data_IF_881183311128
#
_entry.id   IF_881183311128
#
_cell.length_a   1.000
_cell.length_b   1.000
_cell.length_c   1.000
_cell.angle_alpha   90.00
_cell.angle_beta   90.00
_cell.angle_gamma   90.00
#
_symmetry.space_group_name_H-M   'P 1'
#
loop_
_entity.id
_entity.type
_entity.pdbx_description
1 polymer ?
#
# COMPACT_ATOMS: atom_id res chain seq x y z
N UNK A 1 -0.72 -28.43 0.65
CA UNK A 1 0.79 -27.96 1.19
C UNK A 1 0.67 -26.77 1.24
N UNK A 2 2.58 -26.98 1.64
CA UNK A 2 2.78 -25.54 1.85
C UNK A 2 3.30 -24.77 0.53
N UNK A 3 2.77 -23.85 -0.20
CA UNK A 3 3.27 -23.33 -1.56
C UNK A 3 4.50 -22.88 -1.09
N UNK A 4 5.37 -22.86 -2.77
CA UNK A 4 6.63 -21.48 -2.66
C UNK A 4 6.22 -20.36 -3.01
N UNK A 5 6.57 -19.72 -2.26
CA UNK A 5 6.34 -17.78 -3.05
C UNK A 5 8.23 -17.36 -3.42
N UNK A 6 8.17 -17.45 -4.53
CA UNK A 6 9.00 -16.24 -5.05
C UNK A 6 8.62 -14.66 -5.00
N UNK A 7 9.09 -13.86 -4.93
CA UNK A 7 8.64 -12.46 -3.79
C UNK A 7 9.96 -11.64 -4.93
N UNK A 8 10.85 -12.21 -5.64
CA UNK A 8 11.49 -11.39 -6.37
C UNK A 8 12.04 -11.88 -7.55
N UNK A 9 11.09 -12.54 -8.53
CA UNK A 9 11.42 -12.80 -9.84
C UNK A 9 12.04 -11.73 -10.84
N UNK A 10 12.18 -10.75 -10.59
CA UNK A 10 12.98 -9.89 -11.57
C UNK A 10 13.94 -9.19 -10.92
N UNK A 11 14.03 -9.73 -10.18
CA UNK A 11 15.70 -9.15 -8.69
C UNK A 11 14.86 -7.57 -8.32
N UNK A 12 16.02 -6.78 -8.93
CA UNK A 12 15.77 -5.79 -7.36
C UNK A 12 14.73 -4.39 -8.05
N UNK A 13 14.73 -4.57 -10.44
CA UNK A 13 14.38 -3.55 -10.38
C UNK A 13 12.82 -3.47 -9.87
N UNK A 14 11.69 -4.24 -9.67
CA UNK A 14 10.55 -4.46 -9.39
C UNK A 14 10.07 -3.62 -8.14
N UNK A 15 10.96 -3.78 -7.30
CA UNK A 15 11.37 -2.91 -5.51
C UNK A 15 11.37 -1.35 -5.86
N UNK A 16 12.66 -1.59 -6.74
CA UNK A 16 13.27 -0.30 -7.33
C UNK A 16 11.73 0.47 -7.53
N UNK A 17 11.35 0.32 -8.70
CA UNK A 17 9.98 0.90 -9.33
C UNK A 17 8.93 1.67 -8.35
N UNK A 18 8.60 0.09 -7.79
CA UNK A 18 7.37 0.63 -6.91
C UNK A 18 7.87 1.54 -5.32
N UNK A 19 9.07 1.31 -5.26
CA UNK A 19 9.59 2.55 -4.41
C UNK A 19 9.82 3.84 -5.00
N UNK A 20 9.60 4.22 -6.36
CA UNK A 20 10.11 5.43 -7.39
C UNK A 20 8.48 5.74 -7.02
N UNK A 21 7.84 4.92 -7.36
CA UNK A 21 5.92 5.25 -7.51
C UNK A 21 5.45 5.96 -6.75
N UNK A 22 6.07 5.18 -5.47
CA UNK A 22 5.62 5.92 -3.79
C UNK A 22 5.96 6.90 -3.52
N UNK A 23 7.37 7.49 -4.14
CA UNK A 23 8.19 8.31 -3.52
C UNK A 23 7.57 9.65 -4.92
N UNK A 24 6.97 9.42 -5.84
CA UNK A 24 6.64 10.33 -6.88
C UNK A 24 5.21 11.17 -6.17
N UNK A 25 4.53 9.88 -6.36
CA UNK A 25 2.51 10.26 -5.43
C UNK A 25 3.01 10.44 -4.08
N UNK A 26 3.73 10.42 -3.18
CA UNK A 26 4.36 11.34 -1.84
C UNK A 26 4.63 12.45 -1.83
N UNK A 27 5.32 12.79 -2.80
CA UNK A 27 6.25 14.10 -2.74
C UNK A 27 5.37 14.89 -3.34
N UNK A 28 4.42 15.01 -4.50
CA UNK A 28 3.39 15.89 -4.52
C UNK A 28 2.38 15.83 -4.26
N UNK A 29 1.90 14.89 -3.42
CA UNK A 29 0.51 15.21 -2.39
C UNK A 29 0.91 15.86 -1.28
N UNK A 30 1.84 15.57 -0.97
CA UNK A 30 2.72 16.44 0.65
C UNK A 30 2.87 17.89 0.01
N UNK A 31 3.32 17.91 -1.01
CA UNK A 31 3.96 20.06 -2.02
C UNK A 31 2.32 20.14 -1.88
N UNK A 32 1.20 19.58 -2.77
CA UNK A 32 -0.33 19.84 -2.47
C UNK A 32 -0.60 20.36 -1.33
N UNK A 33 -0.55 20.03 0.06
CA UNK A 33 -0.43 19.58 1.20
C UNK A 33 0.26 21.08 1.80
N UNK A 34 1.05 21.09 2.03
CA UNK A 34 1.64 21.76 2.36
C UNK A 34 1.16 23.63 1.69
N UNK A 35 0.86 23.47 0.71
CA UNK A 35 0.90 24.52 -0.41
C UNK A 35 -0.75 24.99 -0.13
N UNK A 36 -1.67 24.06 0.50
CA UNK A 36 -3.14 24.35 0.87
C UNK A 36 -3.22 25.53 1.88
N UNK A 37 -2.53 25.26 2.76
CA UNK A 37 -2.25 26.05 4.23
C UNK A 37 -2.00 27.62 4.18
N UNK A 38 -0.81 28.20 2.48
CA UNK A 38 -0.72 29.10 1.56
C UNK A 38 -1.46 29.94 0.88
N UNK A 39 -2.78 29.14 1.02
CA UNK A 39 -4.01 29.42 -0.24
C UNK A 39 -5.33 29.91 0.32
N UNK A 40 -5.74 30.74 -0.39
CA UNK A 40 -7.29 31.32 0.18
C UNK A 40 -8.32 30.15 0.15
N UNK A 41 -9.16 30.28 1.20
CA UNK A 41 -9.92 28.72 1.56
C UNK A 41 -10.51 28.14 0.56
N UNK A 42 -11.41 28.85 -0.42
CA UNK A 42 -11.77 28.49 -1.81
C UNK A 42 -10.89 27.42 -2.62
N UNK A 43 -9.69 27.63 -2.59
CA UNK A 43 -8.73 26.58 -3.16
C UNK A 43 -8.41 25.81 -2.23
N UNK A 44 -8.37 25.68 -1.15
CA UNK A 44 -7.70 25.02 -0.02
C UNK A 44 -8.46 23.36 -0.12
N UNK A 45 -9.78 23.17 0.09
CA UNK A 45 -10.00 21.71 -0.80
C UNK A 45 -9.55 20.91 -1.98
N UNK A 46 -9.35 22.24 -3.41
CA UNK A 46 -8.99 21.61 -4.55
C UNK A 46 -7.67 20.94 -3.83
N UNK A 47 -6.47 21.39 -3.45
CA UNK A 47 -5.13 21.55 -3.20
C UNK A 47 -5.27 19.96 -2.10
N UNK A 48 -5.91 19.92 -1.32
CA UNK A 48 -6.07 18.60 -0.46
C UNK A 48 -6.42 17.94 -0.95
N UNK A 49 -7.66 17.84 -2.09
CA UNK A 49 -7.91 16.57 -2.66
C UNK A 49 -6.73 15.87 -3.91
N UNK A 50 -6.17 17.05 -4.66
CA UNK A 50 -5.01 16.54 -5.44
C UNK A 50 -3.70 16.07 -4.23
N UNK A 51 -3.89 16.86 -3.27
CA UNK A 51 -2.59 15.53 -2.69
C UNK A 51 -2.89 14.78 -2.22
N UNK A 52 -4.44 14.25 -2.07
CA UNK A 52 -5.51 12.91 -1.49
C UNK A 52 -5.09 12.33 -2.39
N UNK A 53 -5.28 12.50 -3.89
CA UNK A 53 -5.32 11.61 -5.04
C UNK A 53 -3.61 11.10 -5.79
N UNK A 54 -3.24 12.62 -5.49
CA UNK A 54 -1.59 11.90 -5.92
C UNK A 54 -1.47 10.63 -4.54
N UNK A 55 -1.35 11.30 -3.51
CA UNK A 55 -0.87 10.10 -2.23
C UNK A 55 -1.30 8.41 -2.46
N UNK A 56 -2.66 8.65 -2.40
CA UNK A 56 -3.92 7.29 -2.93
C UNK A 56 -3.33 6.50 -4.06
N UNK A 57 -3.15 7.69 -4.63
CA UNK A 57 -2.93 6.80 -6.47
C UNK A 57 -1.00 6.35 -6.37
N UNK A 58 -0.16 6.89 -5.48
CA UNK A 58 0.83 6.57 -5.22
C UNK A 58 1.01 5.05 -4.78
N UNK A 59 -0.11 5.03 -3.63
CA UNK A 59 0.17 3.49 -2.24
C UNK A 59 -0.38 2.59 -3.42
N UNK A 60 -1.60 2.97 -3.93
CA UNK A 60 -2.11 1.63 -4.75
C UNK A 60 -1.25 1.52 -6.13
N UNK A 61 -0.45 2.30 -6.69
CA UNK A 61 0.80 1.82 -7.98
C UNK A 61 1.83 0.88 -7.69
N UNK A 62 2.60 1.64 -6.10
CA UNK A 62 3.40 0.99 -5.08
C UNK A 62 3.06 -0.30 -5.09
N UNK A 63 2.03 -0.88 -4.73
CA UNK A 63 1.19 -1.86 -4.07
C UNK A 63 1.30 -2.81 -5.57
N UNK A 64 0.57 -2.92 -6.41
CA UNK A 64 0.51 -3.16 -7.61
C UNK A 64 1.64 -3.40 -8.18
N UNK A 65 2.51 -2.66 -8.51
CA UNK A 65 3.82 -2.74 -9.24
C UNK A 65 5.03 -3.33 -8.61
N UNK A 66 4.60 -3.49 -7.19
CA UNK A 66 5.55 -4.47 -5.96
C UNK A 66 4.90 -6.01 -6.49
N UNK A 67 3.24 -5.81 -6.93
CA UNK A 67 2.74 -7.54 -6.47
C UNK A 67 3.11 -8.34 -7.88
N UNK A 68 3.79 -7.41 -9.29
CA UNK A 68 3.99 -8.00 -10.03
C UNK A 68 5.17 -8.70 -10.83
N UNK A 69 5.75 -8.74 -9.15
CA UNK A 69 7.03 -9.34 -8.68
C UNK A 69 6.82 -10.40 -8.10
N UNK A 70 5.39 -11.11 -7.29
CA UNK A 70 5.12 -12.09 -6.92
C UNK A 70 4.43 -12.92 -7.41
N UNK A 71 5.02 -14.11 -7.04
CA UNK A 71 4.50 -15.25 -7.97
C UNK A 71 4.29 -16.90 -6.77
N UNK A 72 3.32 -17.36 -6.88
CA UNK A 72 3.52 -19.07 -6.58
C UNK A 72 3.54 -19.52 -7.40
N UNK A 73 5.01 -20.31 -7.61
CA UNK A 73 5.55 -21.71 -8.44
C UNK A 73 4.34 -22.14 -9.01
N UNK A 74 3.43 -22.67 -7.94
CA UNK A 74 2.47 -23.98 -8.03
C UNK A 74 1.22 -23.53 -8.48
N UNK A 75 0.82 -22.39 -8.90
CA UNK A 75 -0.66 -21.73 -8.78
C UNK A 75 -0.46 -20.55 -9.53
N UNK A 76 -1.06 -20.50 -10.57
CA UNK A 76 -1.39 -19.22 -11.66
C UNK A 76 -2.44 -17.77 -10.62
N UNK A 77 -1.90 -16.82 -10.38
CA UNK A 77 -2.31 -15.49 -9.43
C UNK A 77 -3.72 -15.05 -10.81
N UNK A 78 -4.74 -14.57 -10.24
CA UNK A 78 -5.81 -13.62 -10.87
C UNK A 78 -6.09 -12.93 -9.60
N UNK A 79 -6.22 -11.28 -10.37
CA UNK A 79 -6.48 -10.14 -9.39
C UNK A 79 -7.97 -10.11 -9.44
N UNK A 80 -8.68 -10.25 -8.41
CA UNK A 80 -10.76 -9.49 -8.64
C UNK A 80 -10.54 -8.44 -8.97
N UNK A 81 -11.09 -7.70 -10.23
CA UNK A 81 -11.15 -6.36 -10.49
C UNK A 81 -11.69 -5.33 -9.52
N UNK A 82 -12.59 -5.66 -8.34
CA UNK A 82 -13.62 -4.92 -7.39
C UNK A 82 -12.50 -4.68 -6.69
N UNK A 83 -11.77 -5.47 -5.92
CA UNK A 83 -10.65 -5.35 -4.89
C UNK A 83 -9.93 -4.01 -5.78
N UNK A 84 -9.36 -4.28 -6.84
CA UNK A 84 -8.11 -3.19 -7.37
C UNK A 84 -9.17 -1.96 -6.83
N UNK A 85 -9.59 -2.05 -7.42
CA UNK A 85 -10.53 -0.61 -7.28
C UNK A 85 -11.34 0.09 -6.38
N UNK A 86 -11.72 -0.90 -5.44
CA UNK A 86 -11.98 -0.46 -3.85
C UNK A 86 -10.45 -0.72 -3.31
N UNK A 87 -9.29 -0.84 -3.29
CA UNK A 87 -8.12 -0.31 -2.92
C UNK A 87 -7.70 0.99 -3.40
N UNK A 88 -7.63 1.49 -4.44
CA UNK A 88 -7.74 2.47 -4.93
C UNK A 88 -8.69 3.43 -4.31
N UNK A 89 -9.60 3.23 -4.42
CA UNK A 89 -10.98 4.08 -3.57
C UNK A 89 -10.84 4.33 -1.75
N UNK A 90 -10.11 3.41 -1.35
CA UNK A 90 -9.52 3.10 0.06
C UNK A 90 -8.48 4.19 0.31
N UNK A 91 -7.27 3.88 -0.67
CA UNK A 91 -6.11 4.51 -0.64
C UNK A 91 -6.53 6.59 -0.45
N UNK A 92 -7.23 6.70 -1.42
CA UNK A 92 -7.85 7.80 -2.08
C UNK A 92 -8.53 8.37 -0.65
N UNK A 93 -9.25 8.06 0.08
CA UNK A 93 -10.35 8.15 0.75
C UNK A 93 -9.60 8.20 2.09
N UNK A 94 -8.68 7.78 2.47
CA UNK A 94 -8.22 7.52 3.96
C UNK A 94 -6.49 8.42 4.18
N UNK A 95 -6.71 8.47 2.89
CA UNK A 95 -5.39 9.65 2.77
C UNK A 95 -6.22 11.28 2.85
N UNK A 96 -6.85 11.41 1.81
CA UNK A 96 -7.99 12.33 2.09
C UNK A 96 -8.11 13.02 3.34
N UNK A 97 -8.87 11.70 4.32
CA UNK A 97 -9.08 12.26 5.29
C UNK A 97 -7.91 12.61 6.26
N UNK A 98 -7.22 11.66 6.37
CA UNK A 98 -5.73 12.67 6.80
C UNK A 98 -5.32 14.01 6.14
N UNK A 99 -5.18 14.39 5.57
CA UNK A 99 -5.10 15.43 4.62
C UNK A 99 -5.68 16.23 5.28
N UNK A 100 -6.83 16.25 5.37
CA UNK A 100 -7.83 17.08 5.03
C UNK A 100 -7.91 17.38 6.89
N UNK A 101 -7.48 16.80 7.23
CA UNK A 101 -7.41 17.29 9.03
C UNK A 101 -6.26 18.13 9.77
N UNK A 102 -5.27 17.37 9.06
CA UNK A 102 -4.02 18.00 8.75
C UNK A 102 -4.00 19.33 7.88
N UNK A 103 -4.52 19.27 7.36
CA UNK A 103 -5.06 20.90 5.90
C UNK A 103 -5.56 21.59 7.01
N UNK A 104 -6.63 21.27 7.68
CA UNK A 104 -7.46 22.82 7.99
C UNK A 104 -7.65 23.39 9.71
N UNK A 105 -6.54 21.69 10.39
CA UNK A 105 -6.63 22.25 11.91
C UNK A 105 -5.04 22.28 12.07
N UNK A 106 -4.12 22.56 11.01
CA UNK A 106 -2.94 22.78 11.11
C UNK A 106 -1.84 21.62 11.68
N UNK A 107 -0.21 22.01 12.19
CA UNK A 107 0.35 20.83 12.38
C UNK A 107 0.05 20.95 13.74
N UNK A 108 -1.16 20.72 14.55
CA UNK A 108 -1.14 20.68 15.86
C UNK A 108 -0.57 19.20 15.96
N UNK A 109 -0.25 18.92 17.58
CA UNK A 109 0.20 17.21 17.64
C UNK A 109 -0.92 16.14 17.43
N UNK A 110 -1.85 16.84 17.64
CA UNK A 110 -3.67 15.84 17.60
C UNK A 110 -3.29 15.82 16.35
N UNK A 111 -4.20 16.83 15.32
CA UNK A 111 -3.93 16.74 13.58
C UNK A 111 -2.87 15.72 12.91
N UNK A 112 -1.66 16.15 13.49
CA UNK A 112 -0.67 15.49 12.79
C UNK A 112 -0.71 13.58 13.62
N UNK A 113 -0.94 13.23 14.91
CA UNK A 113 -0.85 12.00 15.10
C UNK A 113 -2.69 11.01 14.28
N UNK A 114 -3.20 11.57 14.00
CA UNK A 114 -4.63 11.49 14.07
C UNK A 114 -4.72 11.27 12.11
N UNK A 115 -4.19 12.78 11.72
CA UNK A 115 -4.11 12.39 10.16
C UNK A 115 -2.80 10.88 9.67
N UNK A 116 -1.87 11.18 10.14
CA UNK A 116 -0.60 10.38 10.00
C UNK A 116 -1.13 8.77 10.23
N UNK A 117 -1.50 8.32 11.12
CA UNK A 117 -3.26 7.16 11.96
C UNK A 117 -3.32 6.96 10.40
N UNK A 118 -4.60 7.91 10.13
CA UNK A 118 -5.54 7.60 9.11
C UNK A 118 -4.98 7.72 7.38
N UNK A 119 -3.63 7.90 7.50
CA UNK A 119 -3.16 7.86 6.74
C UNK A 119 -2.31 6.37 6.13
N UNK A 120 -1.54 6.21 7.42
CA UNK A 120 -0.80 4.48 7.82
C UNK A 120 -2.35 3.90 7.86
N UNK A 121 -3.33 3.92 7.96
CA UNK A 121 -3.96 2.63 8.68
C UNK A 121 -4.49 2.57 6.35
N UNK A 122 -5.12 3.49 5.90
CA UNK A 122 -5.01 3.44 4.98
C UNK A 122 -3.92 2.86 3.77
N UNK A 123 -2.70 3.14 3.90
CA UNK A 123 -2.09 2.44 3.40
C UNK A 123 -1.72 0.81 3.52
N UNK A 124 -2.12 0.36 4.82
CA UNK A 124 -2.33 -1.13 5.64
C UNK A 124 -3.52 -1.62 4.40
N UNK A 125 -4.28 -0.95 5.02
CA UNK A 125 -5.85 -1.32 3.77
C UNK A 125 -5.96 -1.37 2.93
N UNK A 126 -5.66 -0.12 2.15
CA UNK A 126 -5.12 -0.73 0.26
C UNK A 126 -4.31 -2.21 0.42
N UNK A 127 -3.28 -2.65 1.02
CA UNK A 127 -2.59 -3.86 0.77
C UNK A 127 -3.09 -5.18 0.97
N UNK A 128 -3.58 -5.13 2.15
CA UNK A 128 -4.75 -6.27 2.99
C UNK A 128 -5.44 -6.53 1.82
N UNK A 129 -6.58 -5.37 1.56
CA UNK A 129 -7.11 -5.74 0.20
C UNK A 129 -7.04 -5.69 -1.01
N UNK A 130 -5.65 -5.47 -1.56
CA UNK A 130 -5.00 -5.94 -2.53
C UNK A 130 -5.16 -7.25 -2.21
N UNK A 131 -4.35 -7.63 -1.52
CA UNK A 131 -4.07 -9.16 -1.18
C UNK A 131 -5.39 -10.49 -0.87
N UNK A 132 -6.51 -9.40 -0.37
CA UNK A 132 -8.09 -10.42 -0.34
C UNK A 132 -8.86 -10.30 -1.71
N UNK A 133 -8.13 -9.85 -2.42
CA UNK A 133 -8.49 -9.23 -3.94
C UNK A 133 -7.82 -10.90 -4.97
N UNK A 134 -6.90 -11.54 -4.27
CA UNK A 134 -5.83 -12.59 -5.15
C UNK A 134 -6.72 -14.15 -4.84
N UNK A 135 -6.67 -14.39 -6.25
CA UNK A 135 -7.47 -15.95 -6.71
C UNK A 135 -6.20 -16.82 -6.80
N UNK A 136 -6.92 -17.64 -6.43
CA UNK A 136 -5.67 -19.11 -6.85
C UNK A 136 -6.32 -20.46 -6.04
N UNK A 137 -5.95 -21.36 -6.31
CA UNK A 137 -6.19 -22.70 -5.58
C UNK A 137 -6.03 -22.79 -4.38
N UNK A 138 -6.15 -22.17 -2.98
CA UNK A 138 -5.26 -21.88 -2.33
C UNK A 138 -5.98 -20.84 -1.20
N UNK A 139 -5.42 -20.56 -0.26
CA UNK A 139 -5.58 -19.66 1.01
C UNK A 139 -4.36 -19.03 1.49
N UNK A 140 -4.42 -17.71 1.70
CA UNK A 140 -3.45 -17.28 3.00
C UNK A 140 -3.78 -17.29 4.01
N UNK A 141 -2.51 -17.48 4.82
CA UNK A 141 -2.16 -17.24 6.41
C UNK A 141 -1.49 -16.39 6.57
N UNK A 142 -1.83 -15.51 7.40
CA UNK A 142 -0.73 -14.07 7.87
C UNK A 142 -0.06 -14.53 9.53
N UNK A 143 1.08 -14.35 9.68
CA UNK A 143 1.59 -14.53 10.75
C UNK A 143 1.38 -12.92 11.72
N UNK A 144 0.32 -12.96 12.57
CA UNK A 144 -0.44 -11.49 13.21
C UNK A 144 0.74 -10.89 14.20
N UNK A 145 2.09 -11.41 14.64
CA UNK A 145 2.83 -9.71 14.95
C UNK A 145 3.59 -9.25 14.25
N UNK A 146 3.75 -10.02 12.53
CA UNK A 146 4.30 -9.37 11.61
C UNK A 146 3.47 -8.37 11.09
N UNK A 147 1.95 -8.68 10.71
CA UNK A 147 0.95 -7.80 10.53
C UNK A 147 0.69 -6.72 11.27
N UNK A 148 0.89 -6.79 12.49
CA UNK A 148 0.94 -5.78 13.64
C UNK A 148 1.96 -4.74 13.58
N UNK A 149 3.13 -5.19 12.83
CA UNK A 149 4.67 -4.31 12.76
C UNK A 149 4.09 -3.82 11.90
N UNK A 150 3.70 -4.26 10.26
CA UNK A 150 3.68 -3.50 9.37
C UNK A 150 2.69 -2.47 9.69
N UNK A 151 1.36 -2.95 10.01
CA UNK A 151 0.27 -1.90 10.60
C UNK A 151 1.62 -0.44 11.13
N UNK A 152 2.12 -1.01 12.62
CA UNK A 152 2.71 0.28 13.43
C UNK A 152 3.88 1.06 12.47
N UNK A 153 4.80 0.57 11.61
CA UNK A 153 5.67 0.79 10.35
C UNK A 153 4.92 2.17 9.77
N UNK A 154 3.96 1.16 8.90
CA UNK A 154 2.45 2.44 8.47
C UNK A 154 2.08 3.42 9.18
N UNK A 155 1.64 3.66 10.27
CA UNK A 155 1.31 4.92 11.06
C UNK A 155 2.15 5.51 11.45
N UNK A 156 3.73 5.38 12.26
CA UNK A 156 3.85 5.81 12.63
C UNK A 156 5.14 6.82 11.79
N UNK A 157 5.63 6.00 10.34
CA UNK A 157 6.45 6.77 9.55
C UNK A 157 5.76 7.84 8.65
N UNK A 158 4.28 7.41 8.38
CA UNK A 158 2.94 8.11 7.57
C UNK A 158 2.70 9.72 8.87
N UNK A 159 2.83 9.40 9.94
CA UNK A 159 3.07 10.31 10.96
C UNK A 159 3.74 11.43 10.81
N UNK A 160 5.25 10.90 10.73
CA UNK A 160 6.27 10.85 10.54
C UNK A 160 6.88 12.40 9.19
N UNK A 161 6.26 11.67 8.23
CA UNK A 161 6.31 12.13 6.83
C UNK A 161 5.44 13.63 6.80
N UNK A 162 4.29 13.42 7.57
CA UNK A 162 3.37 14.53 7.40
C UNK A 162 3.90 15.51 8.36
N UNK A 163 4.20 15.36 9.61
CA UNK A 163 5.54 16.13 10.35
C UNK A 163 6.67 16.88 9.80
N UNK A 164 7.31 16.17 9.47
CA UNK A 164 8.69 16.40 8.30
C UNK A 164 7.98 17.51 6.81
N UNK A 165 6.67 17.24 6.21
CA UNK A 165 6.03 18.10 5.17
C UNK A 165 6.02 19.49 5.74
N UNK A 166 5.19 19.40 6.77
CA UNK A 166 4.73 20.76 7.56
C UNK A 166 5.54 21.70 8.59
N UNK A 167 6.52 20.72 9.12
CA UNK A 167 7.67 21.57 9.64
C UNK A 167 9.15 22.48 8.57
N UNK A 168 8.75 21.79 7.27
CA UNK A 168 9.41 22.13 6.47
C UNK A 168 9.72 23.44 5.63
N UNK A 169 10.62 24.34 6.05
CA UNK A 169 10.69 25.62 5.19
C UNK A 169 11.51 25.75 4.22
N UNK A 170 11.85 24.29 3.68
CA UNK A 170 12.66 24.60 2.32
C UNK A 170 11.97 23.39 1.62
N UNK A 171 12.69 23.18 -0.02
CA UNK A 171 12.19 22.33 -0.93
C UNK A 171 13.33 20.99 -0.87
N UNK A 172 13.92 21.33 -0.69
CA UNK A 172 14.79 19.62 0.00
C UNK A 172 14.08 18.77 1.14
N UNK A 173 13.83 19.63 2.18
CA UNK A 173 12.76 19.05 3.09
C UNK A 173 11.47 18.13 2.98
N UNK A 174 10.50 18.63 1.81
CA UNK A 174 9.42 18.38 0.92
C UNK A 174 9.81 17.03 0.30
N UNK A 175 10.64 17.03 -0.40
CA UNK A 175 11.74 15.82 -1.10
C UNK A 175 11.70 14.45 -0.21
N UNK A 176 12.50 14.75 1.24
CA UNK A 176 12.49 13.84 2.12
C UNK A 176 11.30 13.72 3.36
N UNK A 177 10.31 14.31 3.31
CA UNK A 177 9.19 14.00 3.45
C UNK A 177 8.85 13.03 2.43
N UNK A 178 8.64 13.29 1.56
CA UNK A 178 8.15 11.87 0.06
C UNK A 178 9.11 11.02 0.56
N UNK A 179 9.77 10.89 0.84
CA UNK A 179 11.12 9.72 0.53
C UNK A 179 10.18 8.75 1.98
N UNK A 180 10.02 9.25 3.27
CA UNK A 180 9.90 9.23 4.24
C UNK A 180 8.45 8.20 4.23
N UNK A 181 7.59 8.94 3.72
CA UNK A 181 5.91 7.95 3.00
C UNK A 181 6.47 7.17 2.29
N UNK A 182 7.36 6.96 1.23
CA UNK A 182 7.72 5.91 0.28
C UNK A 182 8.17 5.13 1.38
N UNK A 183 8.93 5.24 2.36
CA UNK A 183 9.56 3.84 3.17
C UNK A 183 8.30 3.68 4.20
N UNK A 184 7.23 4.46 4.48
CA UNK A 184 6.16 3.66 5.16
C UNK A 184 5.76 2.43 4.16
N UNK A 185 5.07 3.39 2.73
CA UNK A 185 4.31 2.43 2.16
C UNK A 185 5.10 1.62 1.85
N UNK A 186 6.41 1.39 1.28
CA UNK A 186 6.88 -0.09 0.95
C UNK A 186 7.86 -0.77 2.09
N UNK A 187 7.76 -0.07 3.42
CA UNK A 187 8.23 -1.09 4.02
C UNK A 187 7.15 -1.68 5.01
N UNK A 188 6.31 -1.18 5.21
CA UNK A 188 4.43 -1.97 5.37
C UNK A 188 4.28 -3.05 4.65
N UNK A 189 4.51 -2.53 3.23
CA UNK A 189 4.07 -3.81 1.91
C UNK A 189 5.14 -5.14 2.13
N UNK A 190 6.39 -4.86 2.30
CA UNK A 190 7.25 -6.29 2.62
C UNK A 190 7.14 -6.45 3.61
N UNK A 191 6.67 -5.65 4.62
CA UNK A 191 6.46 -6.76 6.13
C UNK A 191 5.64 -7.28 6.09
N UNK A 192 4.48 -6.61 5.71
CA UNK A 192 3.22 -7.14 4.98
C UNK A 192 3.03 -8.98 4.15
N UNK A 193 3.89 -8.48 3.18
CA UNK A 193 4.26 -9.96 2.66
C UNK A 193 5.41 -11.34 3.48
N UNK A 194 6.20 -10.31 4.10
CA UNK A 194 7.03 -11.34 5.10
C UNK A 194 6.33 -11.87 6.31
N UNK A 195 4.71 -11.53 6.25
CA UNK A 195 3.79 -12.27 7.34
C UNK A 195 2.87 -13.44 6.46
N UNK A 196 3.23 -13.67 5.43
CA UNK A 196 2.12 -14.58 4.23
C UNK A 196 2.65 -15.91 4.35
N UNK A 197 1.87 -16.63 4.36
CA UNK A 197 2.19 -18.18 4.56
C UNK A 197 0.54 -18.16 3.29
N UNK A 198 1.36 -19.35 2.33
CA UNK A 198 0.28 -20.04 1.50
C UNK A 198 0.10 -21.48 2.17
N UNK A 199 -0.93 -21.60 1.43
CA UNK A 199 -1.56 -22.87 1.38
C UNK A 199 -2.60 -23.26 0.56
N UNK A 200 -2.00 -24.48 -0.22
CA UNK A 200 -2.41 -25.27 -1.40
C UNK A 200 -3.54 -26.56 -1.48
N UNK A 201 -4.59 -26.05 -1.82
CA UNK A 201 -5.62 -27.37 -1.79
C UNK A 201 -5.29 -28.44 -2.66
N UNK A 202 -5.09 -29.41 -2.08
CA UNK A 202 -4.84 -31.26 -3.03
C UNK A 202 -5.99 -31.20 -4.42
N UNK A 203 -4.96 -31.34 -5.29
CA UNK A 203 -5.51 -31.38 -6.53
C UNK A 203 -6.70 -33.32 -6.09
N UNK A 204 -7.53 -32.98 -6.62
CA UNK A 204 -8.50 -34.23 -6.45
C UNK A 204 -7.36 -34.88 -7.73
N UNK A 205 -7.09 -36.18 -7.23
CA UNK A 205 -6.56 -37.54 -8.17
C UNK A 205 -7.69 -37.20 -9.58
N UNK A 206 -7.67 -37.00 -10.79
CA UNK A 206 -8.22 -37.10 -11.72
C UNK A 206 -8.83 -38.66 -11.55
N UNK A 207 -9.89 -39.07 -12.49
CA UNK A 207 -10.40 -40.03 -12.21
C UNK A 207 -9.36 -41.06 -13.58
N UNK A 208 -8.80 -42.09 -12.19
CA UNK A 208 -7.88 -43.15 -12.86
C UNK A 208 -9.15 -43.44 -14.08
N UNK A 209 -8.13 -43.45 -15.19
CA UNK A 209 -9.01 -44.00 -16.65
C UNK A 209 -8.90 -45.54 -16.24
N UNK A 210 -9.70 -46.35 -15.95
CA UNK A 210 -9.69 -47.66 -15.89
C UNK A 210 -9.53 -48.25 -17.02
N UNK A 211 -8.46 -48.94 -17.21
CA UNK A 211 -8.27 -50.31 -17.89
C UNK A 211 -9.22 -50.77 -18.46
N UNK A 212 -10.11 -50.52 -19.62
CA UNK A 212 -10.97 -52.14 -19.69
C UNK A 212 -10.10 -52.96 -20.50
N UNK A 213 -10.24 -53.93 -19.47
CA UNK A 213 -9.34 -55.22 -19.87
C UNK A 213 -11.02 -55.90 -20.97
N UNK A 214 -10.26 -55.82 -22.48
CA UNK A 214 -11.16 -56.51 -23.08
C UNK A 214 -10.44 -57.51 -23.05
N UNK A 215 -11.10 -58.79 -22.41
CA UNK A 215 -11.06 -60.19 -22.92
C UNK A 215 -12.19 -60.76 -24.03
#
# INVERSE_FOLDING_TARGET
>A
MRGTVEGFTHGPVIPVLAFLAACLGAALGLRFTVRSSRTARSFRTGRLALGALSIGSGIWTMHYVAMTGFTVVEAPLSHDKPYILAGLAVAVVMAGVGLFIVGYRGATRMALITGGTLTGLGIASTHYLGMAGIRFRGHFTYETPLVVLSVLIATTAATAALRAALSARVLLSGLGAGVMMAVAVTGMHYTGMASLGVHLHPTAPGPTSGHVSSD
#
